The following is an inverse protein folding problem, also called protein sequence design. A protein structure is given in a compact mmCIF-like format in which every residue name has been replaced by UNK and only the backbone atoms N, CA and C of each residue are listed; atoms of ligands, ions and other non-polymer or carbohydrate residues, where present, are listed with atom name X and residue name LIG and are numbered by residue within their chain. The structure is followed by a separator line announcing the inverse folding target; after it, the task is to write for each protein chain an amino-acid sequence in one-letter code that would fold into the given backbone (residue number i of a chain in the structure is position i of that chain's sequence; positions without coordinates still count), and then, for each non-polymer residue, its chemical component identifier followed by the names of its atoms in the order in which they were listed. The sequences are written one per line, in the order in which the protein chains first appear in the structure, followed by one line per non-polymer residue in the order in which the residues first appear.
data_IF_130004276865
#
_entry.id   IF_130004276865
#
_cell.length_a   1.000
_cell.length_b   1.000
_cell.length_c   1.000
_cell.angle_alpha   90.00
_cell.angle_beta   90.00
_cell.angle_gamma   90.00
#
_symmetry.space_group_name_H-M   'P 1'
#
loop_
_entity.id
_entity.type
_entity.pdbx_description
1 polymer ?
#
# COMPACT_ATOMS: atom_id res chain seq x y z
N UNK A 1 -1.01 -21.46 8.93
CA UNK A 1 -0.88 -20.51 7.78
C UNK A 1 -2.11 -19.28 8.11
N UNK A 2 -1.58 -18.27 8.64
CA UNK A 2 -2.44 -16.67 9.10
C UNK A 2 -3.83 -16.84 8.36
N UNK A 3 -4.80 -16.56 8.97
CA UNK A 3 -5.76 -16.22 8.33
C UNK A 3 -5.88 -14.67 8.13
N UNK A 4 -5.11 -14.40 6.92
CA UNK A 4 -5.29 -13.30 6.10
C UNK A 4 -6.56 -13.37 5.66
N UNK A 5 -7.38 -12.33 5.34
CA UNK A 5 -8.61 -12.42 4.41
C UNK A 5 -8.17 -12.71 2.70
N UNK A 6 -9.06 -13.45 2.40
CA UNK A 6 -8.25 -13.88 0.46
C UNK A 6 -8.17 -12.19 -0.59
N UNK A 7 -8.79 -11.51 0.03
CA UNK A 7 -9.08 -10.04 -0.85
C UNK A 7 -7.92 -9.96 -0.58
N UNK A 8 -7.75 -9.05 0.91
CA UNK A 8 -6.11 -8.68 1.62
C UNK A 8 -5.18 -8.87 0.97
N UNK A 9 -4.62 -10.18 0.63
CA UNK A 9 -3.49 -10.93 0.00
C UNK A 9 -3.34 -10.80 -1.32
N UNK A 10 -4.70 -10.51 -1.98
CA UNK A 10 -4.41 -10.65 -3.39
C UNK A 10 -4.38 -9.62 -3.92
N UNK A 11 -4.79 -8.20 -3.23
CA UNK A 11 -4.35 -6.89 -3.36
C UNK A 11 -2.99 -6.39 -2.98
N UNK A 12 -2.67 -6.88 -1.97
CA UNK A 12 -0.83 -6.96 -1.51
C UNK A 12 -0.05 -7.37 -2.68
N UNK A 13 -0.65 -8.52 -3.23
CA UNK A 13 0.06 -8.63 -4.86
C UNK A 13 0.01 -7.80 -5.93
N UNK A 14 -1.18 -7.63 -6.04
CA UNK A 14 -1.64 -6.52 -7.27
C UNK A 14 -0.44 -5.19 -6.83
N UNK A 15 -0.41 -4.69 -5.93
CA UNK A 15 0.51 -3.74 -5.44
C UNK A 15 1.98 -3.86 -5.59
N UNK A 16 2.41 -4.81 -5.35
CA UNK A 16 3.77 -5.30 -5.02
C UNK A 16 4.04 -5.63 -7.25
N UNK A 17 3.08 -5.87 -7.65
CA UNK A 17 3.37 -6.24 -8.95
C UNK A 17 3.24 -4.66 -9.60
N UNK A 18 2.16 -3.95 -9.44
CA UNK A 18 2.24 -2.47 -10.09
C UNK A 18 3.76 -1.65 -9.28
N UNK A 19 4.25 -1.81 -8.70
CA UNK A 19 5.43 -1.34 -8.40
C UNK A 19 6.64 -2.12 -8.86
N UNK A 20 6.89 -3.22 -9.10
CA UNK A 20 7.70 -4.15 -9.90
C UNK A 20 7.82 -3.14 -11.54
N UNK A 21 6.68 -3.19 -11.74
CA UNK A 21 6.23 -2.88 -13.48
C UNK A 21 6.71 -2.01 -13.26
N UNK A 22 6.63 -0.39 -12.70
CA UNK A 22 7.00 1.17 -12.62
C UNK A 22 7.81 1.12 -11.30
N UNK A 23 8.96 0.78 -10.90
CA UNK A 23 10.28 0.77 -10.01
C UNK A 23 10.11 2.41 -9.72
N UNK A 24 9.60 2.80 -8.72
CA UNK A 24 9.95 4.02 -7.25
C UNK A 24 11.57 4.05 -6.92
N UNK A 25 12.07 2.84 -6.92
CA UNK A 25 13.36 3.32 -6.17
C UNK A 25 12.83 2.48 -4.35
N UNK A 26 11.70 2.68 -3.88
CA UNK A 26 11.38 1.09 -3.38
C UNK A 26 11.72 -0.01 -3.07
N UNK A 27 11.51 -0.72 -2.32
CA UNK A 27 12.00 -2.22 -2.29
C UNK A 27 10.76 -3.03 -2.61
N UNK A 28 10.64 -4.17 -2.82
CA UNK A 28 9.19 -5.12 -3.77
C UNK A 28 8.19 -5.64 -2.73
N UNK A 29 8.50 -5.70 -0.94
CA UNK A 29 7.36 -6.16 -0.47
C UNK A 29 6.00 -4.89 -0.31
N UNK A 30 5.11 -5.60 -0.08
CA UNK A 30 4.14 -3.98 -0.13
C UNK A 30 4.25 -3.70 1.39
N UNK A 31 4.83 -4.25 2.81
CA UNK A 31 5.59 -3.44 3.77
C UNK A 31 6.38 -2.59 3.32
N UNK A 32 7.23 -2.15 2.54
CA UNK A 32 8.61 -1.63 2.02
C UNK A 32 7.58 -0.19 1.00
N UNK A 33 6.53 -0.50 0.26
CA UNK A 33 5.66 0.26 -0.18
C UNK A 33 5.51 0.82 0.34
N UNK A 34 4.42 0.55 1.31
CA UNK A 34 3.44 0.89 2.29
C UNK A 34 4.19 2.01 3.11
N UNK A 35 5.78 1.26 3.47
CA UNK A 35 6.63 2.74 4.29
C UNK A 35 7.08 3.46 3.37
N UNK A 36 7.71 3.45 2.06
CA UNK A 36 7.83 4.13 1.46
C UNK A 36 6.47 5.72 1.01
N UNK A 37 6.10 5.40 0.62
CA UNK A 37 4.28 5.84 0.76
C UNK A 37 4.25 6.90 1.53
N UNK A 38 4.21 6.20 2.67
CA UNK A 38 3.28 7.42 3.83
C UNK A 38 4.88 8.45 4.04
N UNK A 39 6.11 7.71 4.00
CA UNK A 39 6.77 8.71 4.34
C UNK A 39 8.11 9.64 2.77
N UNK A 40 7.37 9.09 1.82
CA UNK A 40 8.18 9.70 0.81
C UNK A 40 7.25 9.82 -0.35
N UNK A 41 6.27 9.40 -0.51
CA UNK A 41 5.16 8.98 -1.37
C UNK A 41 4.82 10.30 -2.18
N UNK A 42 4.64 10.36 -3.46
CA UNK A 42 3.43 11.12 -4.53
C UNK A 42 2.78 10.62 -5.52
N UNK A 43 1.70 11.42 -5.04
CA UNK A 43 0.49 11.25 -6.48
C UNK A 43 0.25 11.93 -7.61
N UNK A 44 1.29 12.69 -7.56
CA UNK A 44 1.38 13.84 -8.42
C UNK A 44 1.14 15.20 -8.38
N UNK A 45 0.14 15.65 -6.95
CA UNK A 45 -0.40 16.87 -6.42
C UNK A 45 0.17 16.79 -4.97
N UNK A 46 0.46 15.56 -4.42
CA UNK A 46 1.31 15.64 -2.73
C UNK A 46 2.11 15.08 -3.12
N UNK A 47 3.80 15.57 -1.88
CA UNK A 47 4.40 14.78 -2.51
C UNK A 47 5.49 14.96 -0.67
N UNK A 48 6.34 14.12 -0.60
CA UNK A 48 7.63 14.41 0.97
C UNK A 48 6.26 13.37 2.01
N UNK A 49 5.55 12.17 1.33
CA UNK A 49 4.79 11.15 2.30
C UNK A 49 3.51 11.62 1.85
N UNK A 50 3.24 10.54 1.61
CA UNK A 50 1.55 10.26 1.74
C UNK A 50 0.30 10.21 3.12
N UNK A 51 -0.31 11.35 2.98
CA UNK A 51 -1.56 10.73 4.21
C UNK A 51 -2.47 9.71 3.56
N UNK A 52 -3.01 8.82 4.61
CA UNK A 52 -3.83 7.50 4.72
C UNK A 52 -5.34 8.08 3.18
N UNK A 53 -5.68 9.30 3.41
CA UNK A 53 -6.86 9.43 2.11
C UNK A 53 -6.37 9.81 0.94
N UNK A 54 -5.04 10.18 0.74
CA UNK A 54 -4.32 10.44 -0.66
C UNK A 54 -3.84 9.24 -1.12
N UNK A 55 -3.56 8.06 0.03
CA UNK A 55 -2.69 6.68 -0.43
C UNK A 55 -3.97 5.92 -0.84
N UNK A 56 -5.09 5.69 -0.45
CA UNK A 56 -6.40 5.23 -0.69
C UNK A 56 -6.90 5.90 -2.01
N UNK A 57 -6.70 7.11 -2.64
CA UNK A 57 -7.41 8.05 -3.48
C UNK A 57 -6.15 7.17 -4.65
N UNK A 58 -4.61 7.05 -4.64
CA UNK A 58 -4.11 6.78 -5.13
C UNK A 58 -3.99 5.39 -5.72
N UNK A 59 -4.23 4.79 -4.39
CA UNK A 59 -4.28 3.13 -4.72
C UNK A 59 -6.15 2.29 -5.45
N UNK A 60 -7.00 3.97 -5.88
CA UNK A 60 -8.48 3.49 -6.10
C UNK A 60 -8.87 2.08 -5.29
N UNK A 61 -8.71 2.87 -3.65
CA UNK A 61 -9.54 1.98 -2.49
C UNK A 61 -10.02 2.52 -1.72
N UNK A 62 -11.13 2.54 -0.95
CA UNK A 62 -11.54 2.87 0.22
C UNK A 62 -10.60 3.20 1.15
N UNK A 63 -11.00 4.19 2.05
CA UNK A 63 -9.95 4.41 3.13
C UNK A 63 -10.00 3.24 4.27
N UNK A 64 -11.23 2.54 4.32
CA UNK A 64 -11.64 1.63 5.66
C UNK A 64 -10.78 0.52 4.85
N UNK A 65 -11.27 0.21 3.68
CA UNK A 65 -9.82 -0.92 3.39
C UNK A 65 -8.68 -0.93 3.04
N UNK A 66 -8.19 0.50 3.27
CA UNK A 66 -6.36 0.67 3.55
C UNK A 66 -5.96 0.18 5.37
N UNK A 67 -7.54 0.93 5.81
CA UNK A 67 -6.95 0.64 7.22
C UNK A 67 -7.37 -1.21 7.56
N UNK A 68 -8.01 -1.55 6.81
CA UNK A 68 -8.00 -3.39 7.16
C UNK A 68 -6.79 -3.99 6.54
N UNK A 69 -6.22 -3.16 5.43
CA UNK A 69 -4.47 -4.07 5.06
C UNK A 69 -3.54 -3.57 6.40
N UNK A 70 -3.64 -2.31 6.58
CA UNK A 70 -2.64 -1.77 7.75
C UNK A 70 -2.78 -3.12 8.61
N UNK A 71 -3.86 -3.10 9.18
CA UNK A 71 -4.61 -3.93 10.34
C UNK A 71 -4.08 -5.33 10.08
N UNK A 72 -4.42 -5.85 9.36
CA UNK A 72 -4.05 -7.08 8.86
C UNK A 72 -2.61 -6.89 8.62
N UNK A 73 -1.70 -6.28 8.25
CA UNK A 73 -0.40 -6.72 8.29
C UNK A 73 0.08 -6.74 9.77
N UNK A 74 -0.17 -5.28 10.54
CA UNK A 74 0.73 -5.30 11.88
C UNK A 74 -0.13 -5.94 12.75
N UNK A 75 -1.22 -7.09 12.80
CA UNK A 75 -1.75 -7.89 13.63
C UNK A 75 -1.03 -9.50 13.99
N UNK A 76 -0.01 -9.32 12.66
CA UNK A 76 1.72 -10.28 12.78
C UNK A 76 0.90 -12.16 12.95
#
# INVERSE_FOLDING_TARGET
MRNSYPRLLEFRIVIEERYKENPTGCGESFDEILCYEIHHGSDGEHEGGLTFLWLADKWGIEVSFLGELIYDHCKG
#
